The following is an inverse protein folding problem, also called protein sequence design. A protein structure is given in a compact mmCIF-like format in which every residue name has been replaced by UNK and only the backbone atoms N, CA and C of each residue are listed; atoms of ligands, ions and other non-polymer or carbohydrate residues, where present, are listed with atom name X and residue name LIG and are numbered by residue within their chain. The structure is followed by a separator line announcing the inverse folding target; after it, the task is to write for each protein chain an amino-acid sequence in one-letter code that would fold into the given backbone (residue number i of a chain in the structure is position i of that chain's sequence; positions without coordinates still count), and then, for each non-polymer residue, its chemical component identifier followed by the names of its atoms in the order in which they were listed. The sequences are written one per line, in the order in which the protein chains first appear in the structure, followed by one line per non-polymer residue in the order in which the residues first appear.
data_IF_103007004128
#
_entry.id   IF_103007004128
#
_cell.length_a   1.000
_cell.length_b   1.000
_cell.length_c   1.000
_cell.angle_alpha   90.00
_cell.angle_beta   90.00
_cell.angle_gamma   90.00
#
_symmetry.space_group_name_H-M   'P 1'
#
loop_
_entity.id
_entity.type
_entity.pdbx_description
1 polymer ?
#
# COMPACT_ATOMS: atom_id res chain seq x y z
N UNK A 1 11.68 -12.72 -2.63
CA UNK A 1 12.53 -12.50 -1.51
C UNK A 1 11.51 -11.80 -0.39
N UNK A 2 11.11 -10.22 -0.98
CA UNK A 2 10.09 -9.09 0.14
C UNK A 2 9.11 -10.06 0.29
N UNK A 3 8.44 -11.05 -0.50
CA UNK A 3 7.30 -11.83 0.60
C UNK A 3 7.56 -12.75 1.41
N UNK A 4 9.31 -13.41 0.84
CA UNK A 4 9.42 -14.46 2.28
C UNK A 4 9.67 -13.83 3.54
N UNK A 5 10.67 -12.54 3.40
CA UNK A 5 10.80 -11.48 4.39
C UNK A 5 9.56 -11.18 5.10
N UNK A 6 8.45 -10.59 4.56
CA UNK A 6 7.02 -10.26 5.24
C UNK A 6 6.53 -11.74 6.12
N UNK A 7 6.61 -12.84 5.04
CA UNK A 7 6.05 -14.48 6.16
C UNK A 7 6.62 -13.97 7.07
N UNK A 8 7.85 -14.15 7.35
CA UNK A 8 9.03 -14.43 8.13
C UNK A 8 8.65 -13.43 9.33
N UNK A 9 8.54 -11.80 9.34
CA UNK A 9 8.55 -11.30 10.04
C UNK A 9 7.16 -11.35 11.01
N UNK A 10 6.10 -11.63 10.07
CA UNK A 10 4.91 -11.47 10.30
C UNK A 10 4.75 -12.27 11.71
N UNK A 11 3.87 -11.36 12.95
CA UNK A 11 3.66 -12.12 14.41
C UNK A 11 3.05 -13.13 14.41
N UNK A 12 1.96 -13.45 13.72
CA UNK A 12 1.13 -14.20 14.00
C UNK A 12 1.45 -15.52 13.12
N UNK A 13 0.19 -16.30 13.07
CA UNK A 13 0.23 -17.06 11.99
C UNK A 13 0.81 -17.00 10.82
N UNK A 14 1.56 -17.80 10.45
CA UNK A 14 2.67 -17.62 8.95
C UNK A 14 1.79 -17.67 8.08
N UNK A 15 0.93 -18.73 8.32
CA UNK A 15 0.20 -19.26 7.28
C UNK A 15 -1.26 -18.29 6.37
N UNK A 16 -1.68 -17.28 7.69
CA UNK A 16 -2.21 -16.75 6.75
C UNK A 16 -1.41 -15.61 5.64
N UNK A 17 -0.26 -14.69 5.85
CA UNK A 17 0.14 -13.94 4.61
C UNK A 17 0.99 -15.16 3.66
N UNK A 18 1.09 -16.07 4.05
CA UNK A 18 1.74 -17.21 2.92
C UNK A 18 0.42 -17.70 1.89
N UNK A 19 -0.92 -17.63 2.63
CA UNK A 19 -2.04 -18.04 1.93
C UNK A 19 -2.13 -16.81 0.73
N UNK A 20 -2.55 -15.59 0.94
CA UNK A 20 -2.77 -14.13 0.88
C UNK A 20 -1.63 -14.05 -0.63
N UNK A 21 -0.06 -14.20 -0.24
CA UNK A 21 0.96 -14.09 -1.62
C UNK A 21 0.91 -14.95 -2.46
N UNK A 22 0.05 -16.30 -1.86
CA UNK A 22 0.35 -17.35 -2.97
C UNK A 22 -1.23 -17.52 -3.62
N UNK A 23 -1.95 -16.44 -3.34
CA UNK A 23 -3.25 -16.37 -4.27
C UNK A 23 -2.74 -16.61 -5.64
N UNK A 24 -3.54 -17.38 -6.75
CA UNK A 24 -2.79 -17.40 -8.00
C UNK A 24 -2.77 -16.04 -8.89
N UNK A 25 -3.79 -14.97 -8.62
CA UNK A 25 -3.35 -13.42 -9.61
C UNK A 25 -2.35 -13.00 -8.31
N UNK A 26 -1.68 -12.83 -7.53
CA UNK A 26 -0.46 -12.91 -6.60
C UNK A 26 0.66 -13.63 -7.28
N UNK A 27 0.87 -14.79 -7.83
CA UNK A 27 1.86 -15.34 -8.32
C UNK A 27 1.90 -14.63 -9.97
N UNK A 28 0.25 -14.57 -10.31
CA UNK A 28 0.74 -14.24 -11.93
C UNK A 28 0.91 -12.64 -11.31
N UNK A 29 0.73 -11.97 -10.85
CA UNK A 29 1.58 -10.75 -10.39
C UNK A 29 3.06 -10.59 -10.30
N UNK A 30 3.25 -11.47 -9.33
CA UNK A 30 4.74 -11.75 -8.91
C UNK A 30 5.85 -11.83 -10.41
N UNK A 31 4.87 -12.65 -11.48
CA UNK A 31 5.91 -13.21 -12.70
C UNK A 31 5.73 -12.33 -13.69
N UNK A 32 4.92 -11.54 -13.53
CA UNK A 32 4.31 -10.20 -14.81
C UNK A 32 5.23 -9.50 -14.45
N UNK A 33 5.75 -8.75 -16.06
CA UNK A 33 6.83 -7.25 -15.96
C UNK A 33 6.39 -6.25 -15.01
N UNK A 34 5.26 -6.54 -14.40
CA UNK A 34 4.40 -5.38 -14.02
C UNK A 34 4.85 -4.33 -12.42
N UNK A 35 5.01 -3.37 -12.30
CA UNK A 35 5.03 -2.94 -11.43
C UNK A 35 4.40 -3.13 -9.64
N UNK A 36 3.05 -3.61 -10.26
CA UNK A 36 2.17 -4.40 -9.42
C UNK A 36 2.39 -5.60 -8.24
N UNK A 37 3.50 -6.42 -9.29
CA UNK A 37 4.36 -7.49 -8.30
C UNK A 37 5.05 -6.91 -7.44
N UNK A 38 5.81 -6.15 -7.24
CA UNK A 38 6.80 -5.05 -6.69
C UNK A 38 5.99 -4.03 -5.70
N UNK A 39 4.88 -3.85 -5.83
CA UNK A 39 4.18 -3.25 -5.23
C UNK A 39 3.35 -3.65 -4.18
N UNK A 40 2.95 -5.29 -4.57
CA UNK A 40 2.15 -6.11 -3.39
C UNK A 40 3.21 -6.53 -2.66
N UNK A 41 4.68 -7.07 -2.75
CA UNK A 41 5.28 -7.43 -1.90
C UNK A 41 6.11 -6.41 -0.73
N UNK A 42 5.85 -4.80 -1.45
CA UNK A 42 6.18 -3.61 -0.16
C UNK A 42 5.43 -3.49 0.45
N UNK A 43 4.00 -3.81 -0.03
CA UNK A 43 2.63 -3.31 0.74
C UNK A 43 2.41 -4.49 1.90
N UNK A 44 2.80 -5.75 1.25
CA UNK A 44 3.05 -6.70 2.39
C UNK A 44 4.33 -6.65 3.33
N UNK A 45 5.03 -6.63 3.09
CA UNK A 45 6.42 -6.37 4.23
C UNK A 45 6.25 -5.10 5.16
N UNK A 46 5.46 -4.07 4.49
CA UNK A 46 4.96 -2.75 5.48
C UNK A 46 4.09 -2.97 6.77
N UNK A 47 3.05 -4.06 6.05
CA UNK A 47 2.52 -4.59 7.56
C UNK A 47 2.87 -5.26 7.99
N UNK A 48 3.62 -6.56 7.44
CA UNK A 48 4.02 -7.06 8.44
C UNK A 48 4.75 -6.84 9.40
N UNK A 49 5.98 -5.71 8.95
CA UNK A 49 6.93 -5.35 9.58
C UNK A 49 6.35 -4.27 10.83
N UNK A 50 5.31 -3.21 10.29
CA UNK A 50 4.33 -2.59 11.46
C UNK A 50 3.72 -3.58 12.69
N UNK A 51 3.26 -4.74 12.22
CA UNK A 51 2.92 -5.49 13.15
C UNK A 51 3.96 -6.53 13.75
N UNK A 52 5.11 -6.15 13.24
CA UNK A 52 6.16 -7.28 14.03
C UNK A 52 6.80 -5.95 14.75
N UNK A 53 7.03 -4.87 14.77
CA UNK A 53 7.25 -3.66 16.08
C UNK A 53 6.22 -3.61 16.80
N UNK A 54 4.84 -4.19 16.51
CA UNK A 54 4.01 -3.94 17.29
C UNK A 54 3.69 -4.78 18.53
N UNK A 55 3.65 -6.30 17.86
CA UNK A 55 3.34 -7.49 18.85
C UNK A 55 4.80 -8.62 18.92
N UNK A 56 5.50 -8.39 17.92
CA UNK A 56 6.70 -9.33 17.79
C UNK A 56 8.11 -8.81 18.50
N UNK A 57 8.20 -7.59 19.02
CA UNK A 57 9.49 -6.65 19.75
C UNK A 57 8.48 -6.03 21.17
N UNK A 58 9.79 -6.18 22.20
CA UNK A 58 9.22 -5.92 23.50
C UNK A 58 10.37 -4.55 23.67
N UNK A 59 9.49 -3.92 24.53
CA UNK A 59 10.23 -2.32 24.88
C UNK A 59 10.39 -1.06 23.91
N UNK A 60 10.72 -0.07 24.03
CA UNK A 60 10.66 1.05 23.15
C UNK A 60 11.41 0.76 22.19
N UNK A 61 11.05 1.45 20.73
CA UNK A 61 11.18 1.32 19.42
C UNK A 61 12.70 2.33 19.77
N UNK A 62 13.69 1.66 19.21
CA UNK A 62 14.89 2.28 18.28
C UNK A 62 15.05 2.81 17.11
N UNK A 63 15.93 3.70 16.83
CA UNK A 63 16.20 4.36 15.96
C UNK A 63 16.67 3.61 14.46
N UNK A 64 17.06 2.30 15.47
CA UNK A 64 17.54 1.62 13.91
C UNK A 64 16.52 0.13 13.58
N UNK A 65 15.25 0.59 14.29
CA UNK A 65 13.85 0.18 13.88
C UNK A 65 12.91 0.52 13.25
N UNK A 66 13.11 2.17 13.14
CA UNK A 66 12.68 3.29 12.53
C UNK A 66 13.08 3.34 11.18
N UNK A 67 14.86 2.93 10.82
CA UNK A 67 14.92 3.25 9.77
C UNK A 67 13.87 2.37 8.88
N UNK A 68 14.02 1.11 8.86
CA UNK A 68 12.98 0.03 7.66
C UNK A 68 11.47 0.74 7.86
N UNK A 69 10.95 1.36 8.23
CA UNK A 69 9.78 2.03 8.41
C UNK A 69 9.75 3.34 7.60
N UNK A 70 10.55 4.10 7.12
CA UNK A 70 10.44 4.50 6.42
C UNK A 70 11.63 4.77 5.36
N UNK A 71 12.36 3.10 4.87
CA UNK A 71 12.35 2.83 3.93
C UNK A 71 11.28 2.48 3.04
N UNK A 72 10.57 1.71 3.80
CA UNK A 72 9.29 1.44 3.41
C UNK A 72 8.09 1.89 2.59
N UNK A 73 8.06 3.43 3.27
CA UNK A 73 6.84 3.99 2.72
C UNK A 73 8.00 4.66 1.86
N UNK A 74 8.86 4.67 1.83
CA UNK A 74 10.08 5.34 0.43
C UNK A 74 9.54 4.65 -0.79
N UNK A 75 9.80 3.16 -0.34
CA UNK A 75 9.40 2.50 -1.78
C UNK A 75 8.00 2.56 -2.06
N UNK A 76 7.28 2.68 -0.80
CA UNK A 76 5.73 2.62 -1.11
C UNK A 76 5.40 3.76 -2.26
N UNK A 77 5.81 4.94 -1.43
CA UNK A 77 5.37 6.51 -2.46
C UNK A 77 6.10 6.34 -3.82
N UNK A 78 6.94 5.57 -4.28
CA UNK A 78 7.66 5.57 -5.76
C UNK A 78 6.95 4.22 -6.69
N UNK A 79 6.06 3.60 -5.66
CA UNK A 79 5.55 2.49 -6.40
C UNK A 79 3.60 2.60 -7.13
N UNK A 80 3.07 3.69 -6.46
CA UNK A 80 1.91 4.12 -7.07
C UNK A 80 2.00 5.15 -5.18
N UNK A 81 1.32 6.37 -5.47
CA UNK A 81 0.35 7.49 -4.84
C UNK A 81 -0.59 7.25 -4.21
N UNK A 82 -1.31 5.95 -5.19
CA UNK A 82 -2.61 5.48 -4.39
C UNK A 82 -2.36 4.63 -3.46
N UNK A 83 -1.64 3.98 -3.08
CA UNK A 83 -1.35 3.40 -1.83
C UNK A 83 -0.89 3.85 -0.41
N UNK A 84 -0.34 5.51 -0.45
CA UNK A 84 -0.09 5.66 0.55
C UNK A 84 -1.05 6.07 1.51
N UNK A 85 -2.57 5.85 0.97
CA UNK A 85 -3.56 5.57 2.45
C UNK A 85 -3.07 3.78 3.32
N UNK A 86 -2.10 2.96 3.17
CA UNK A 86 -1.80 2.13 3.60
C UNK A 86 -0.38 2.43 4.70
N UNK A 87 0.17 3.51 4.29
CA UNK A 87 1.41 4.32 5.64
C UNK A 87 -0.04 4.69 6.45
N UNK A 88 -1.36 5.35 6.49
CA UNK A 88 -1.83 5.10 7.98
C UNK A 88 -2.16 3.80 9.29
N UNK A 89 -1.75 2.46 8.41
CA UNK A 89 -1.37 1.58 9.02
C UNK A 89 -0.26 1.60 10.12
N UNK A 90 0.62 2.92 10.32
CA UNK A 90 1.41 3.33 11.51
C UNK A 90 0.61 3.25 12.63
N UNK A 91 -1.00 3.92 12.45
CA UNK A 91 -1.79 4.40 13.86
C UNK A 91 -1.93 2.52 14.67
N UNK A 92 -1.44 1.62 14.10
CA UNK A 92 -1.36 0.26 15.05
C UNK A 92 -0.22 0.34 15.71
N UNK A 93 0.76 1.31 15.89
CA UNK A 93 1.66 1.05 16.59
C UNK A 93 1.48 2.13 17.82
N UNK A 94 1.69 1.56 19.09
CA UNK A 94 1.16 2.44 20.12
C UNK A 94 2.01 3.34 20.57
N UNK A 95 1.84 4.75 21.12
CA UNK A 95 2.38 6.12 21.40
C UNK A 95 3.43 5.51 22.31
N UNK A 96 3.08 4.35 23.16
CA UNK A 96 4.19 3.81 24.60
C UNK A 96 5.05 3.71 24.06
N UNK A 97 5.40 3.16 22.86
CA UNK A 97 6.87 2.23 22.28
C UNK A 97 7.66 3.22 21.85
N UNK A 98 7.18 4.62 21.37
CA UNK A 98 8.13 5.57 21.03
C UNK A 98 8.61 6.39 22.29
N UNK A 99 8.24 6.05 23.81
CA UNK A 99 8.42 6.67 24.90
C UNK A 99 8.07 7.88 25.36
N UNK A 100 7.12 8.65 23.80
CA UNK A 100 6.76 10.13 24.13
C UNK A 100 5.83 9.98 23.13
N UNK A 101 4.28 10.63 23.65
CA UNK A 101 3.56 11.53 22.68
C UNK A 101 3.86 11.97 21.66
N UNK A 102 5.00 13.12 21.94
CA UNK A 102 5.44 13.83 21.35
C UNK A 102 6.55 13.09 20.11
N UNK A 103 7.22 12.28 20.40
CA UNK A 103 8.10 11.76 19.40
C UNK A 103 7.51 10.60 18.99
N UNK A 104 6.19 9.72 19.00
CA UNK A 104 5.03 9.31 18.30
C UNK A 104 4.49 10.20 17.37
N UNK A 105 4.10 11.56 17.46
CA UNK A 105 3.58 12.71 16.44
C UNK A 105 4.72 13.09 15.57
N UNK A 106 6.03 13.26 15.96
CA UNK A 106 7.06 13.74 15.00
C UNK A 106 7.68 12.47 14.01
N UNK A 107 7.29 11.24 14.36
CA UNK A 107 7.83 10.50 13.12
C UNK A 107 6.27 9.95 13.00
N UNK A 108 5.17 10.00 12.88
CA UNK A 108 4.07 10.12 11.98
C UNK A 108 4.28 11.52 10.76
N UNK A 109 4.45 12.26 11.46
CA UNK A 109 4.34 13.70 10.71
C UNK A 109 5.63 13.75 9.75
N UNK A 110 6.74 13.26 10.19
CA UNK A 110 7.89 12.85 9.43
C UNK A 110 7.68 11.88 8.29
N UNK A 111 7.29 10.72 8.64
CA UNK A 111 6.79 9.64 7.62
C UNK A 111 5.66 9.80 6.42
N UNK A 112 5.09 10.83 6.87
CA UNK A 112 3.87 11.68 6.27
C UNK A 112 4.56 12.40 5.08
N UNK A 113 4.95 13.47 5.65
CA UNK A 113 5.61 14.50 4.86
C UNK A 113 6.79 13.63 3.75
N UNK A 114 7.61 12.36 4.52
CA UNK A 114 8.19 11.41 3.52
C UNK A 114 7.40 10.87 2.19
N UNK A 115 6.21 10.16 2.47
CA UNK A 115 5.54 9.75 1.70
C UNK A 115 4.60 10.92 0.93
N UNK A 116 3.83 11.89 1.56
CA UNK A 116 3.83 13.18 0.32
C UNK A 116 5.24 13.56 -0.40
N UNK A 117 6.06 14.32 0.37
CA UNK A 117 7.12 14.31 -0.64
C UNK A 117 7.67 13.45 -2.00
N UNK A 118 7.65 12.43 -1.45
CA UNK A 118 8.83 11.60 -2.32
C UNK A 118 7.70 11.10 -3.56
N UNK A 119 6.39 11.20 -2.88
CA UNK A 119 4.99 10.64 -3.97
C UNK A 119 4.73 11.33 -5.17
N UNK A 120 4.58 13.29 -4.58
CA UNK A 120 4.49 14.46 -5.14
C UNK A 120 5.80 14.91 -5.96
N UNK A 121 6.76 14.67 -5.78
CA UNK A 121 8.06 15.02 -6.12
C UNK A 121 8.29 13.97 -7.40
N UNK A 122 7.96 12.79 -7.39
CA UNK A 122 8.34 11.92 -8.46
C UNK A 122 6.65 11.95 -9.31
N UNK A 123 5.48 12.45 -9.21
CA UNK A 123 4.44 13.05 -10.05
C UNK A 123 4.66 14.10 -10.81
N UNK A 124 5.63 15.06 -10.08
CA UNK A 124 5.54 16.03 -10.52
C UNK A 124 6.86 15.95 -11.98
N UNK A 125 7.85 15.27 -11.82
CA UNK A 125 8.60 14.60 -12.75
C UNK A 125 8.12 13.80 -13.24
N UNK A 126 7.57 12.58 -13.21
CA UNK A 126 6.91 11.69 -14.28
C UNK A 126 5.70 12.45 -15.19
N UNK A 127 5.05 13.48 -14.56
CA UNK A 127 4.04 14.41 -15.28
C UNK A 127 4.71 14.97 -16.75
N UNK A 128 5.75 14.70 -16.80
CA UNK A 128 7.12 15.92 -18.14
C UNK A 128 6.96 14.83 -18.75
N UNK A 129 6.68 13.45 -18.98
CA UNK A 129 7.17 12.10 -19.44
C UNK A 129 5.76 11.91 -19.65
N UNK A 130 4.50 12.02 -19.21
CA UNK A 130 3.36 11.34 -19.63
C UNK A 130 2.99 11.98 -21.07
N UNK A 131 2.46 11.34 -22.17
CA UNK A 131 2.15 11.54 -23.15
C UNK A 131 0.46 11.96 -22.97
N UNK A 132 0.29 13.36 -23.57
CA UNK A 132 -0.96 14.36 -23.65
C UNK A 132 -1.99 13.22 -23.60
N UNK A 133 -2.18 12.33 -24.04
CA UNK A 133 -4.15 11.20 -23.66
C UNK A 133 -3.74 11.55 -22.40
N UNK A 134 -2.97 11.40 -21.18
CA UNK A 134 -3.68 11.57 -19.78
C UNK A 134 -4.24 12.84 -19.28
N UNK A 135 -3.99 13.26 -19.71
CA UNK A 135 -4.71 14.73 -19.36
C UNK A 135 -6.06 14.63 -19.02
N UNK A 136 -6.76 13.42 -19.03
CA UNK A 136 -8.14 13.52 -18.50
C UNK A 136 -8.32 13.74 -17.13
N UNK A 137 -7.28 13.65 -16.17
CA UNK A 137 -7.27 13.23 -14.54
C UNK A 137 -7.81 14.53 -13.80
N UNK A 138 -7.64 15.32 -14.28
CA UNK A 138 -7.58 16.58 -13.89
C UNK A 138 -9.17 16.63 -13.83
N UNK A 139 -9.90 16.58 -15.04
CA UNK A 139 -11.30 16.52 -15.36
C UNK A 139 -12.15 15.26 -14.64
N UNK A 140 -11.55 14.30 -14.53
CA UNK A 140 -11.61 13.68 -13.47
C UNK A 140 -12.24 14.00 -11.84
N UNK A 141 -11.23 14.42 -11.69
CA UNK A 141 -11.11 14.70 -10.05
C UNK A 141 -11.90 15.88 -9.99
N UNK A 142 -12.02 16.77 -10.73
CA UNK A 142 -13.40 17.60 -11.06
C UNK A 142 -14.74 17.25 -11.03
N UNK A 143 -14.91 16.21 -11.79
CA UNK A 143 -16.06 15.97 -11.72
C UNK A 143 -16.43 14.65 -10.37
N UNK A 144 -15.23 14.08 -9.87
CA UNK A 144 -15.52 13.21 -8.47
C UNK A 144 -15.74 14.51 -7.63
N UNK A 145 -14.77 15.91 -7.19
CA UNK A 145 -15.80 17.00 -6.31
C UNK A 145 -16.80 17.19 -6.80
N UNK A 146 -16.85 17.54 -7.41
CA UNK A 146 -18.47 18.35 -8.12
C UNK A 146 -19.56 17.37 -7.95
N UNK A 147 -19.74 15.90 -7.49
CA UNK A 147 -20.59 15.14 -6.99
C UNK A 147 -20.13 13.99 -6.09
N UNK A 148 -19.25 14.10 -5.55
CA UNK A 148 -19.14 13.28 -4.70
C UNK A 148 -20.52 11.70 -4.48
N UNK A 149 -21.48 12.03 -4.26
CA UNK A 149 -22.27 11.11 -3.83
C UNK A 149 -22.66 10.47 -5.08
N UNK A 150 -22.88 10.46 -6.59
CA UNK A 150 -23.11 10.28 -7.50
C UNK A 150 -22.04 9.48 -8.01
N UNK A 151 -20.57 9.64 -7.67
CA UNK A 151 -19.55 8.78 -7.96
C UNK A 151 -19.35 7.76 -6.91
N UNK A 152 -20.15 7.95 -5.80
CA UNK A 152 -20.18 6.55 -4.73
C UNK A 152 -21.11 5.96 -4.97
N UNK A 153 -22.42 6.12 -5.89
CA UNK A 153 -23.01 5.64 -6.33
C UNK A 153 -23.07 4.88 -7.49
N UNK A 154 -22.05 5.36 -8.67
CA UNK A 154 -21.46 4.76 -9.40
C UNK A 154 -20.41 3.72 -8.83
N UNK A 155 -19.73 3.64 -7.96
CA UNK A 155 -19.00 3.07 -7.52
C UNK A 155 -19.56 1.60 -6.95
N UNK A 156 -21.06 1.81 -6.38
CA UNK A 156 -21.83 0.54 -5.38
C UNK A 156 -22.56 -0.05 -6.43
N UNK A 157 -22.51 0.81 -8.20
CA UNK A 157 -23.24 0.17 -8.84
C UNK A 157 -22.34 -0.71 -9.69
N UNK A 158 -20.97 -0.58 -9.95
CA UNK A 158 -20.18 -1.44 -10.40
C UNK A 158 -19.50 -2.45 -9.76
N UNK A 159 -19.11 -2.16 -7.58
CA UNK A 159 -19.10 -3.29 -7.15
C UNK A 159 -20.26 -4.58 -7.46
N UNK A 160 -21.99 -4.11 -7.50
CA UNK A 160 -23.13 -5.13 -7.38
C UNK A 160 -22.46 -5.62 -9.04
N UNK A 161 -22.58 -4.73 -9.77
CA UNK A 161 -22.69 -5.45 -11.43
C UNK A 161 -21.20 -6.17 -11.88
N UNK A 162 -20.03 -6.13 -11.09
CA UNK A 162 -18.61 -6.59 -11.50
C UNK A 162 -18.17 -7.16 -10.44
N UNK A 163 -18.57 -7.26 -8.77
CA UNK A 163 -18.04 -8.24 -7.75
C UNK A 163 -18.16 -9.05 -7.80
N UNK A 164 -18.90 -10.34 -8.85
CA UNK A 164 -18.97 -11.26 -9.08
C UNK A 164 -17.61 -11.48 -9.87
N UNK A 165 -17.50 -10.91 -10.93
CA UNK A 165 -16.49 -11.06 -11.97
C UNK A 165 -14.34 -10.90 -11.04
N UNK A 166 -15.13 -9.77 -10.33
CA UNK A 166 -13.77 -9.24 -9.59
C UNK A 166 -13.50 -10.58 -8.62
N UNK A 167 -14.30 -11.09 -8.00
CA UNK A 167 -14.18 -12.24 -7.06
C UNK A 167 -13.76 -13.62 -7.73
N UNK A 168 -13.94 -14.05 -8.95
CA UNK A 168 -13.42 -14.87 -9.88
C UNK A 168 -12.51 -14.89 -10.47
N UNK A 169 -11.94 -13.41 -10.74
CA UNK A 169 -10.56 -13.11 -10.92
C UNK A 169 -9.71 -12.79 -9.85
N UNK A 170 -10.19 -12.86 -8.40
CA UNK A 170 -9.43 -13.21 -7.66
C UNK A 170 -8.60 -14.35 -7.42
N UNK A 171 -9.89 -15.38 -7.73
CA UNK A 171 -9.49 -16.90 -7.63
C UNK A 171 -8.80 -17.23 -8.55
N UNK A 172 -8.36 -16.41 -9.73
CA UNK A 172 -7.60 -16.79 -11.09
C UNK A 172 -8.57 -17.52 -12.02
N UNK A 173 -9.93 -17.58 -11.71
CA UNK A 173 -10.98 -17.50 -12.94
C UNK A 173 -10.80 -16.96 -13.61
N UNK A 174 -10.66 -17.53 -14.69
CA UNK A 174 -10.27 -16.37 -15.95
C UNK A 174 -9.47 -15.99 -16.61
N UNK A 175 -8.26 -16.30 -15.96
CA UNK A 175 -6.94 -15.49 -15.72
C UNK A 175 -6.38 -16.37 -17.39
N UNK A 176 -7.02 -17.31 -17.95
CA UNK A 176 -6.22 -18.26 -19.46
C UNK A 176 -7.34 -17.84 -21.06
N UNK A 177 -8.18 -16.62 -20.33
CA UNK A 177 -9.26 -16.94 -21.89
C UNK A 177 -9.10 -15.06 -22.11
N UNK A 178 -7.56 -14.74 -22.90
CA UNK A 178 -7.45 -13.93 -23.93
C UNK A 178 -6.53 -14.30 -24.53
#
# INVERSE_FOLDING_TARGET
ILCALAVKLFPFSKALPALLLLTPISVHKAGSMSADGLTLAVVALWLAYVLHLQYGTHGRLTARQLVPLYLLVLMLSQCKIVYLPVCLFFFVLSPERFGSKKRYFWNLAGLVALALGAGLGWLAISSRYLAAGYSTSGTQLAAILHDPLGYCRILLRTLRVQGRTLLEQMMGIGMGVG
#
